data_IF_761609737431
#
_entry.id   IF_761609737431
#
_cell.length_a   1.000
_cell.length_b   1.000
_cell.length_c   1.000
_cell.angle_alpha   90.00
_cell.angle_beta   90.00
_cell.angle_gamma   90.00
#
_symmetry.space_group_name_H-M   'P 1'
#
loop_
_entity.id
_entity.type
_entity.pdbx_description
1 polymer ?
#
# COMPACT_ATOMS: atom_id res chain seq x y z
N UNK A 1 31.19 6.15 -16.45
CA UNK A 1 30.26 5.62 -15.89
C UNK A 1 29.56 5.54 -16.40
N UNK A 2 28.71 4.45 -16.69
CA UNK A 2 27.01 4.45 -17.21
C UNK A 2 25.88 4.59 -15.83
N UNK A 3 25.73 5.77 -16.27
CA UNK A 3 24.52 6.45 -15.75
C UNK A 3 23.79 5.39 -15.80
N UNK A 4 22.93 5.15 -14.82
CA UNK A 4 21.79 4.28 -14.89
C UNK A 4 20.65 5.07 -15.16
N UNK A 5 20.63 5.15 -16.51
CA UNK A 5 18.89 5.60 -16.86
C UNK A 5 18.25 4.72 -16.69
N UNK A 6 17.38 4.82 -15.79
CA UNK A 6 16.08 4.89 -15.51
C UNK A 6 15.23 5.55 -16.06
N UNK A 7 14.88 5.14 -16.99
CA UNK A 7 13.87 5.93 -18.01
C UNK A 7 12.49 6.31 -16.84
N UNK A 8 12.10 7.59 -17.37
CA UNK A 8 10.91 8.25 -16.82
C UNK A 8 9.88 7.56 -16.80
N UNK A 9 9.35 6.87 -17.83
CA UNK A 9 8.64 5.66 -18.38
C UNK A 9 8.20 4.29 -17.17
N UNK A 10 9.49 4.10 -16.70
CA UNK A 10 10.22 2.75 -16.00
C UNK A 10 9.35 3.63 -14.46
N UNK A 11 10.02 4.53 -13.95
CA UNK A 11 9.17 5.15 -12.57
C UNK A 11 8.23 5.46 -12.56
N UNK A 12 7.46 6.20 -13.89
CA UNK A 12 6.15 6.34 -13.80
C UNK A 12 5.14 5.15 -14.03
N UNK A 13 5.76 3.87 -14.33
CA UNK A 13 5.29 2.46 -14.54
C UNK A 13 5.26 2.17 -12.88
N UNK A 14 6.91 1.98 -12.50
CA UNK A 14 6.80 1.44 -11.04
C UNK A 14 5.95 2.50 -9.79
N UNK A 15 5.72 3.48 -10.09
CA UNK A 15 4.66 4.50 -9.27
C UNK A 15 3.44 3.75 -9.33
N UNK A 16 2.97 4.02 -10.75
CA UNK A 16 1.33 3.52 -10.70
C UNK A 16 1.23 2.02 -9.87
N UNK A 17 2.59 1.22 -10.19
CA UNK A 17 2.04 -0.25 -9.48
C UNK A 17 2.15 -0.17 -8.39
N UNK A 18 2.47 0.93 -7.77
CA UNK A 18 2.51 1.24 -6.01
C UNK A 18 1.47 1.88 -5.45
N UNK A 19 0.99 2.18 -6.23
CA UNK A 19 -0.36 2.56 -6.15
C UNK A 19 -1.69 1.63 -6.23
N UNK A 20 -1.43 0.96 -7.36
CA UNK A 20 -2.53 -0.30 -7.45
C UNK A 20 -2.12 -1.29 -6.14
N UNK A 21 -0.70 -1.61 -5.83
CA UNK A 21 -0.21 -2.17 -4.95
C UNK A 21 -0.80 -1.92 -3.10
N UNK A 22 -1.43 -0.94 -3.09
CA UNK A 22 -1.72 0.25 -1.82
C UNK A 22 -3.08 -0.16 -2.14
N UNK A 23 -4.02 0.23 -3.03
CA UNK A 23 -5.32 0.22 -3.29
C UNK A 23 -5.74 -1.69 -3.58
N UNK A 24 -4.96 -2.47 -3.59
CA UNK A 24 -5.39 -4.18 -3.15
C UNK A 24 -4.89 -4.24 -2.04
N UNK A 25 -4.40 -3.72 -1.20
CA UNK A 25 -3.89 -3.73 0.17
C UNK A 25 -5.15 -3.43 0.86
N UNK A 26 -5.94 -2.11 0.79
CA UNK A 26 -6.78 -1.57 1.23
C UNK A 26 -8.16 -2.47 1.07
N UNK A 27 -8.36 -3.14 -0.25
CA UNK A 27 -9.07 -3.80 -0.56
C UNK A 27 -9.52 -5.14 0.52
N UNK A 28 -8.02 -5.77 1.13
CA UNK A 28 -7.70 -7.01 1.50
C UNK A 28 -8.55 -6.53 3.17
N UNK A 29 -8.08 -5.36 3.66
CA UNK A 29 -7.85 -4.87 4.82
C UNK A 29 -9.63 -4.56 5.38
N UNK A 30 -10.49 -4.72 4.21
CA UNK A 30 -11.83 -4.05 4.59
C UNK A 30 -12.51 -5.77 4.76
N UNK A 31 -12.25 -6.18 3.52
CA UNK A 31 -12.30 -7.38 3.57
C UNK A 31 -12.30 -8.43 5.03
N UNK A 32 -10.90 -8.76 5.57
CA UNK A 32 -10.68 -8.78 6.93
C UNK A 32 -11.33 -8.14 7.94
N UNK A 33 -11.88 -6.96 8.05
CA UNK A 33 -12.82 -6.51 8.99
C UNK A 33 -13.52 -6.93 8.97
N UNK A 34 -14.64 -7.13 7.63
CA UNK A 34 -15.77 -7.35 7.97
C UNK A 34 -15.72 -8.95 7.87
N UNK A 35 -14.83 -9.97 7.75
CA UNK A 35 -15.05 -11.04 8.63
C UNK A 35 -14.77 -10.92 9.70
N UNK A 36 -13.95 -10.61 10.03
CA UNK A 36 -13.74 -10.26 11.86
C UNK A 36 -14.57 -9.82 12.87
N UNK A 37 -15.72 -8.45 12.07
CA UNK A 37 -16.56 -8.92 12.65
C UNK A 37 -17.96 -9.78 12.32
N UNK A 38 -17.70 -10.37 11.64
CA UNK A 38 -18.81 -11.48 11.09
C UNK A 38 -18.32 -12.88 11.70
N UNK A 39 -17.11 -12.92 12.72
CA UNK A 39 -16.86 -14.44 13.90
C UNK A 39 -18.10 -14.27 14.73
N UNK A 40 -18.74 -15.07 14.34
CA UNK A 40 -20.01 -15.33 15.57
C UNK A 40 -20.56 -17.25 15.29
N UNK A 41 -20.37 -17.45 16.94
CA UNK A 41 -20.74 -18.70 17.15
C UNK A 41 -20.40 -20.06 16.76
N UNK A 42 -19.11 -20.31 18.00
CA UNK A 42 -18.57 -21.60 18.05
C UNK A 42 -17.15 -21.94 18.88
N UNK A 43 -16.82 -20.49 19.41
CA UNK A 43 -15.22 -20.81 19.31
C UNK A 43 -15.00 -20.44 20.72
N UNK A 44 -14.60 -20.98 21.94
CA UNK A 44 -14.40 -20.79 23.35
C UNK A 44 -13.76 -19.51 23.54
N UNK A 45 -14.68 -18.27 24.27
CA UNK A 45 -14.48 -16.97 24.47
C UNK A 45 -13.56 -16.09 24.69
N UNK A 46 -12.49 -16.87 25.26
CA UNK A 46 -10.93 -16.19 25.44
C UNK A 46 -10.24 -16.61 24.19
N UNK A 47 -10.44 -17.56 22.73
CA UNK A 47 -9.75 -17.50 22.19
C UNK A 47 -9.71 -16.27 20.92
N UNK A 48 -10.98 -16.37 21.03
CA UNK A 48 -11.52 -15.34 20.17
C UNK A 48 -11.08 -13.86 20.95
N UNK A 49 -11.33 -13.46 22.00
CA UNK A 49 -11.11 -12.13 21.83
C UNK A 49 -9.11 -12.03 21.64
N UNK A 50 -8.26 -12.87 21.84
CA UNK A 50 -7.08 -12.67 21.61
C UNK A 50 -7.38 -12.60 19.97
N UNK A 51 -7.58 -13.59 19.31
CA UNK A 51 -7.15 -13.67 17.46
C UNK A 51 -8.23 -11.99 17.32
N UNK A 52 -9.36 -11.69 17.67
CA UNK A 52 -9.88 -10.56 16.80
C UNK A 52 -8.85 -9.82 17.59
N UNK A 53 -8.02 -9.04 18.64
CA UNK A 53 -7.34 -8.21 18.80
C UNK A 53 -5.75 -8.54 17.57
N UNK A 54 -5.80 -9.52 17.55
CA UNK A 54 -4.15 -9.71 16.78
C UNK A 54 -4.53 -9.28 15.37
N UNK A 55 -5.98 -9.70 14.56
CA UNK A 55 -6.53 -9.52 13.70
C UNK A 55 -6.70 -8.11 13.46
N UNK A 56 -7.49 -7.15 14.27
CA UNK A 56 -7.03 -5.49 14.41
C UNK A 56 -5.95 -5.49 14.17
N UNK A 57 -4.99 -5.84 15.13
CA UNK A 57 -3.90 -5.67 15.41
C UNK A 57 -2.75 -5.32 13.69
N UNK A 58 -3.42 -6.68 13.24
CA UNK A 58 -2.78 -6.93 11.75
C UNK A 58 -3.20 -5.86 10.95
N UNK A 59 -4.48 -5.52 11.15
CA UNK A 59 -5.30 -4.68 10.30
C UNK A 59 -4.87 -3.14 10.25
N UNK A 60 -4.46 -2.53 11.32
CA UNK A 60 -3.69 -1.69 11.06
C UNK A 60 -2.35 -1.44 10.97
N UNK A 61 -1.64 -2.62 11.20
CA UNK A 61 -0.36 -2.38 10.17
C UNK A 61 -0.49 -2.38 8.96
N UNK A 62 -1.30 -3.33 8.35
CA UNK A 62 -1.42 -3.17 6.23
C UNK A 62 -2.17 -1.49 6.28
N UNK A 63 -2.88 -1.54 6.98
CA UNK A 63 -3.49 -0.28 6.78
C UNK A 63 -2.33 1.03 6.49
N UNK A 64 -1.56 1.05 7.77
CA UNK A 64 -0.01 1.88 8.06
C UNK A 64 0.75 1.68 6.57
N UNK A 65 1.07 0.06 6.54
CA UNK A 65 1.60 -0.21 5.21
C UNK A 65 1.39 0.22 3.77
N UNK A 66 0.26 0.35 3.66
CA UNK A 66 -0.38 0.82 2.14
C UNK A 66 -0.35 2.54 2.23
N UNK A 67 -0.60 3.02 3.28
CA UNK A 67 -0.43 4.79 3.43
C UNK A 67 1.32 4.85 2.94
N UNK A 68 2.11 4.12 3.51
CA UNK A 68 3.31 4.30 3.43
C UNK A 68 3.55 3.95 1.76
N UNK A 69 3.00 3.39 1.45
CA UNK A 69 3.30 2.74 -0.49
C UNK A 69 2.97 3.64 -0.90
N UNK A 70 1.55 4.26 -0.55
CA UNK A 70 1.15 5.30 -1.48
C UNK A 70 2.02 7.10 -1.36
N UNK A 71 2.75 6.92 -0.19
CA UNK A 71 2.92 7.53 -0.14
C UNK A 71 4.42 7.88 -0.91
N UNK A 72 5.19 6.88 -1.17
CA UNK A 72 6.08 6.34 -1.78
C UNK A 72 5.93 6.47 -3.15
N UNK A 73 4.82 6.09 -3.87
CA UNK A 73 4.48 6.31 -5.14
C UNK A 73 4.20 7.98 -5.85
N UNK A 74 3.46 8.68 -4.57
CA UNK A 74 3.56 9.95 -4.84
C UNK A 74 4.68 10.70 -4.87
N UNK A 75 5.88 10.38 -4.08
CA UNK A 75 7.03 10.70 -4.30
C UNK A 75 7.96 10.56 -5.46
N UNK A 76 7.76 9.39 -6.09
CA UNK A 76 8.20 8.90 -7.06
C UNK A 76 7.53 9.60 -8.48
N UNK A 77 6.25 9.43 -8.54
CA UNK A 77 5.48 10.71 -9.18
C UNK A 77 5.83 12.41 -9.73
N UNK A 78 5.89 12.89 -8.18
CA UNK A 78 6.75 13.97 -8.34
C UNK A 78 8.22 13.97 -8.86
N UNK A 79 9.12 13.34 -8.40
CA UNK A 79 10.53 13.57 -8.99
C UNK A 79 10.34 12.98 -10.45
N UNK A 80 9.65 12.10 -11.36
CA UNK A 80 9.50 11.91 -12.17
C UNK A 80 8.97 13.45 -13.36
N UNK A 81 7.66 13.91 -11.97
CA UNK A 81 7.50 15.10 -13.23
C UNK A 81 8.19 16.40 -12.97
N UNK A 82 9.12 16.65 -11.91
CA UNK A 82 10.33 17.33 -12.31
C UNK A 82 11.61 17.09 -12.93
N UNK A 83 11.74 16.16 -13.89
CA UNK A 83 12.63 15.45 -14.27
C UNK A 83 11.84 16.02 -15.94
N UNK A 84 10.66 15.83 -15.89
CA UNK A 84 10.48 15.72 -17.41
C UNK A 84 10.25 17.55 -17.54
N UNK A 85 10.06 18.19 -16.74
CA UNK A 85 9.41 19.37 -16.43
C UNK A 85 11.09 20.20 -16.84
N UNK A 86 11.75 19.44 -16.12
CA UNK A 86 13.76 19.74 -16.72
C UNK A 86 13.93 19.88 -17.85
N UNK A 87 13.73 18.55 -18.26
CA UNK A 87 14.31 17.98 -19.70
C UNK A 87 13.28 18.88 -20.93
N UNK A 88 12.40 19.14 -20.18
CA UNK A 88 11.16 19.75 -22.06
C UNK A 88 11.86 21.16 -21.76
N UNK A 89 12.62 22.09 -21.09
CA UNK A 89 13.14 23.70 -21.23
C UNK A 89 14.28 23.37 -22.00
N UNK A 90 15.16 22.58 -22.29
CA UNK A 90 16.38 22.38 -23.20
C UNK A 90 16.17 22.34 -24.38
#
# INVERSE_FOLDING_TARGET
>A
MPLLHIEPEELRYNAYRLTHMAEEIEWAVERLQRANQNLEVGWVANGRFQFQTELEHRIQTLQHLAHQIREQSMQLQREVAKWEAVSNIF
#
